data_IF_187722412259
#
_entry.id   IF_187722412259
#
_cell.length_a   1.000
_cell.length_b   1.000
_cell.length_c   1.000
_cell.angle_alpha   90.00
_cell.angle_beta   90.00
_cell.angle_gamma   90.00
#
_symmetry.space_group_name_H-M   'P 1'
#
loop_
_entity.id
_entity.type
_entity.pdbx_description
1 polymer ?
#
# COMPACT_ATOMS: atom_id res chain seq x y z
N UNK A 1 -22.46 -6.57 -21.31
CA UNK A 1 -23.02 -5.23 -20.88
C UNK A 1 -22.66 -4.96 -20.14
N UNK A 2 -22.01 -3.24 -20.00
CA UNK A 2 -21.31 -2.92 -19.09
C UNK A 2 -21.38 -2.93 -17.43
N UNK A 3 -20.72 -2.82 -16.76
CA UNK A 3 -20.55 -3.38 -14.97
C UNK A 3 -21.17 -1.75 -14.54
N UNK A 4 -22.11 -1.88 -13.77
CA UNK A 4 -22.28 -0.67 -12.72
C UNK A 4 -21.42 -0.73 -11.60
N UNK A 5 -20.37 0.28 -11.12
CA UNK A 5 -19.22 0.13 -10.09
C UNK A 5 -19.70 1.03 -8.95
N UNK A 6 -19.67 0.66 -7.72
CA UNK A 6 -19.46 1.86 -6.25
C UNK A 6 -18.12 1.56 -5.94
N UNK A 7 -17.37 2.41 -5.97
CA UNK A 7 -16.03 3.07 -5.08
C UNK A 7 -16.53 3.40 -3.93
N UNK A 8 -16.30 2.59 -2.85
CA UNK A 8 -16.17 2.79 -1.48
C UNK A 8 -15.17 2.83 -0.80
N UNK A 9 -15.58 3.96 0.07
CA UNK A 9 -14.15 4.78 0.63
C UNK A 9 -14.86 5.73 2.77
N UNK A 10 -13.83 5.21 3.02
CA UNK A 10 -13.70 6.55 4.45
C UNK A 10 -13.98 8.26 3.99
N UNK A 11 -14.83 8.61 3.77
CA UNK A 11 -15.28 10.11 3.22
C UNK A 11 -13.83 11.14 4.52
N UNK A 12 -14.38 10.93 5.96
CA UNK A 12 -13.54 11.81 6.89
C UNK A 12 -12.58 10.87 7.35
N UNK A 13 -11.66 10.36 7.15
CA UNK A 13 -10.98 9.42 8.03
C UNK A 13 -9.94 10.40 8.95
N UNK A 14 -10.15 10.02 10.46
CA UNK A 14 -9.10 10.78 11.19
C UNK A 14 -7.23 10.32 11.31
N UNK A 15 -7.80 9.14 10.06
CA UNK A 15 -6.28 8.44 10.06
C UNK A 15 -5.39 9.12 9.03
N UNK A 16 -5.64 9.25 7.93
CA UNK A 16 -5.23 9.16 6.63
C UNK A 16 -6.15 9.84 5.66
N UNK A 17 -5.48 10.61 4.81
CA UNK A 17 -6.41 10.90 3.43
C UNK A 17 -5.83 9.81 2.05
N UNK A 18 -5.05 8.89 2.67
CA UNK A 18 -4.57 7.91 1.35
C UNK A 18 -5.89 7.25 0.92
N UNK A 19 -6.62 6.71 1.56
CA UNK A 19 -7.83 6.14 1.12
C UNK A 19 -8.88 6.82 0.06
N UNK A 20 -9.38 7.69 0.73
CA UNK A 20 -10.46 8.79 -0.25
C UNK A 20 -9.18 9.43 -1.27
N UNK A 21 -7.97 9.66 -1.52
CA UNK A 21 -7.73 10.15 -2.48
C UNK A 21 -7.46 9.23 -3.60
N UNK A 22 -6.77 7.97 -3.23
CA UNK A 22 -7.20 6.65 -4.18
C UNK A 22 -8.51 6.10 -4.38
N UNK A 23 -9.44 6.15 -3.57
CA UNK A 23 -10.93 6.32 -4.38
C UNK A 23 -11.32 7.17 -5.19
N UNK A 24 -10.79 8.59 -4.95
CA UNK A 24 -11.66 9.86 -6.01
C UNK A 24 -10.72 9.69 -7.11
N UNK A 25 -9.18 9.23 -7.05
CA UNK A 25 -8.48 8.61 -8.48
C UNK A 25 -8.76 7.93 -8.76
N UNK A 26 -8.92 6.30 -8.65
CA UNK A 26 -9.71 5.54 -9.03
C UNK A 26 -11.22 5.53 -9.86
N UNK A 27 -12.10 6.47 -8.82
CA UNK A 27 -13.57 6.38 -9.55
C UNK A 27 -13.16 7.64 -11.07
N UNK A 28 -12.55 8.77 -10.87
CA UNK A 28 -12.38 9.29 -12.31
C UNK A 28 -12.04 8.25 -13.59
N UNK A 29 -10.55 7.82 -12.83
CA UNK A 29 -10.07 6.86 -14.11
C UNK A 29 -11.22 5.92 -14.70
N UNK A 30 -11.84 5.30 -14.10
CA UNK A 30 -13.17 4.20 -14.13
C UNK A 30 -13.76 5.23 -15.06
N UNK A 31 -14.70 6.21 -14.31
CA UNK A 31 -15.30 6.86 -15.32
C UNK A 31 -14.74 7.32 -16.60
N UNK A 32 -14.02 7.89 -16.77
CA UNK A 32 -13.05 8.22 -18.36
C UNK A 32 -12.86 6.98 -18.79
N UNK A 33 -12.97 5.66 -18.21
CA UNK A 33 -12.84 4.47 -19.38
C UNK A 33 -13.42 3.60 -20.34
N UNK A 34 -14.63 4.04 -20.40
CA UNK A 34 -15.28 3.70 -21.36
C UNK A 34 -15.60 1.88 -21.14
N UNK A 35 -15.22 1.61 -19.88
CA UNK A 35 -15.75 0.12 -19.40
C UNK A 35 -16.35 0.00 -18.34
N UNK A 36 -17.39 1.04 -18.20
CA UNK A 36 -18.05 0.95 -17.04
C UNK A 36 -19.32 1.27 -17.70
N UNK A 37 -20.68 1.32 -17.28
CA UNK A 37 -21.81 2.00 -17.21
C UNK A 37 -21.75 3.42 -16.71
N UNK A 38 -21.67 2.71 -15.59
CA UNK A 38 -22.16 4.13 -14.38
C UNK A 38 -20.96 4.09 -13.22
N UNK A 39 -20.46 5.10 -12.91
CA UNK A 39 -19.60 5.04 -11.44
C UNK A 39 -20.70 5.79 -10.17
N UNK A 40 -19.88 5.04 -9.10
CA UNK A 40 -21.03 5.65 -7.99
C UNK A 40 -19.37 5.91 -6.74
N UNK A 41 -18.91 7.01 -6.79
CA UNK A 41 -18.00 7.65 -5.66
C UNK A 41 -19.14 7.43 -4.88
N UNK A 42 -18.69 6.38 -3.36
CA UNK A 42 -19.63 6.30 -2.29
C UNK A 42 -18.50 6.79 -0.88
N UNK A 43 -19.06 8.06 -0.66
CA UNK A 43 -17.94 8.31 0.87
C UNK A 43 -19.24 7.90 2.13
N UNK A 44 -18.43 6.75 3.05
CA UNK A 44 -18.88 6.76 4.33
C UNK A 44 -17.84 6.99 5.65
N UNK A 45 -18.53 7.25 6.01
CA UNK A 45 -18.33 7.56 7.68
C UNK A 45 -17.67 6.61 8.26
N UNK A 46 -16.46 6.05 9.38
CA UNK A 46 -15.83 4.93 9.92
C UNK A 46 -16.93 4.05 10.82
N UNK A 47 -18.02 4.74 10.99
CA UNK A 47 -19.62 3.96 11.52
C UNK A 47 -20.17 3.62 10.71
N UNK A 48 -19.97 3.51 9.24
CA UNK A 48 -20.77 2.94 8.08
C UNK A 48 -21.71 4.20 7.20
N UNK A 49 -22.31 5.11 8.53
CA UNK A 49 -23.44 6.02 8.72
C UNK A 49 -23.10 7.05 7.09
N UNK A 50 -24.10 6.69 6.30
CA UNK A 50 -24.04 7.96 5.49
C UNK A 50 -23.56 9.38 5.79
N UNK A 51 -22.93 9.88 5.10
CA UNK A 51 -22.20 11.43 5.11
C UNK A 51 -23.45 12.24 4.02
N UNK A 52 -23.61 13.29 5.04
CA UNK A 52 -24.91 14.61 4.25
C UNK A 52 -23.96 15.29 2.84
N UNK A 53 -24.41 15.26 2.05
CA UNK A 53 -23.69 16.07 0.77
C UNK A 53 -23.31 17.63 1.76
N UNK A 54 -21.92 17.44 2.21
CA UNK A 54 -21.36 18.88 1.68
C UNK A 54 -21.62 19.84 0.93
N UNK A 55 -21.76 21.09 1.15
CA UNK A 55 -22.46 21.96 0.46
C UNK A 55 -20.86 22.76 -0.89
N UNK A 56 -20.10 22.29 -0.57
CA UNK A 56 -19.07 22.49 -1.16
C UNK A 56 -18.26 21.88 -2.24
N UNK A 57 -18.99 21.60 -3.29
CA UNK A 57 -18.77 20.69 -4.83
C UNK A 57 -17.44 21.33 -5.34
N UNK A 58 -16.15 20.83 -4.59
CA UNK A 58 -14.29 21.22 -5.59
C UNK A 58 -14.70 19.97 -6.08
N UNK A 59 -14.75 19.95 -7.22
CA UNK A 59 -14.70 19.13 -7.97
C UNK A 59 -12.73 18.43 -7.99
N UNK A 60 -12.56 16.53 -8.24
CA UNK A 60 -11.36 16.70 -8.06
C UNK A 60 -11.35 16.36 -9.58
N UNK A 61 -9.94 16.78 -9.97
CA UNK A 61 -8.88 16.67 -11.17
C UNK A 61 -8.08 15.72 -10.29
N UNK A 62 -7.44 14.79 -11.48
CA UNK A 62 -6.63 13.78 -11.74
C UNK A 62 -5.99 13.58 -13.02
N UNK A 63 -4.69 13.30 -12.90
CA UNK A 63 -3.77 13.06 -13.76
C UNK A 63 -3.59 11.43 -14.12
N UNK A 64 -4.28 10.68 -14.95
CA UNK A 64 -4.17 9.60 -14.99
C UNK A 64 -2.83 8.90 -15.78
N UNK A 65 -2.63 7.69 -15.59
CA UNK A 65 -0.93 7.40 -16.05
C UNK A 65 -0.67 7.68 -17.57
N UNK A 66 -1.34 7.74 -18.38
CA UNK A 66 -1.21 8.15 -19.53
C UNK A 66 -1.06 9.58 -20.19
N UNK A 67 -1.18 10.29 -19.11
CA UNK A 67 -1.00 11.94 -19.52
C UNK A 67 -2.27 12.43 -19.16
N UNK A 68 -3.93 11.66 -19.10
CA UNK A 68 -4.99 12.10 -19.28
C UNK A 68 -5.31 13.25 -18.05
N UNK A 69 -5.54 14.43 -18.28
CA UNK A 69 -6.27 15.09 -17.30
C UNK A 69 -7.69 15.04 -16.77
N UNK A 70 -8.20 14.41 -15.87
CA UNK A 70 -9.73 13.77 -15.37
C UNK A 70 -10.41 14.68 -14.37
N UNK A 71 -11.60 15.70 -15.04
CA UNK A 71 -12.28 16.64 -13.93
C UNK A 71 -13.60 16.01 -13.47
N UNK A 72 -13.93 15.92 -12.23
CA UNK A 72 -15.22 15.21 -12.09
C UNK A 72 -16.32 16.25 -12.49
N UNK A 73 -16.21 17.57 -12.89
CA UNK A 73 -17.18 18.70 -13.21
C UNK A 73 -17.42 18.80 -14.20
N UNK A 74 -16.58 17.90 -15.78
CA UNK A 74 -16.75 17.60 -16.79
C UNK A 74 -17.32 16.65 -16.84
N UNK A 75 -17.44 15.36 -15.82
CA UNK A 75 -18.02 14.51 -16.04
C UNK A 75 -19.88 14.35 -15.99
N UNK A 76 -20.49 13.65 -16.85
CA UNK A 76 -22.21 13.46 -16.84
C UNK A 76 -22.39 12.51 -15.89
N UNK A 77 -23.70 13.01 -15.11
CA UNK A 77 -23.89 12.05 -13.99
C UNK A 77 -24.47 11.30 -14.47
N UNK A 78 -24.75 11.06 -15.26
CA UNK A 78 -25.29 9.60 -16.06
C UNK A 78 -23.78 8.68 -15.95
N UNK A 79 -22.58 9.28 -15.91
CA UNK A 79 -21.89 8.37 -16.04
C UNK A 79 -20.61 8.24 -14.45
N UNK A 80 -20.90 9.19 -13.84
CA UNK A 80 -20.08 9.66 -12.59
C UNK A 80 -21.02 10.39 -11.44
N UNK A 81 -20.94 9.72 -10.75
CA UNK A 81 -21.89 10.28 -9.15
C UNK A 81 -21.50 10.30 -8.23
N UNK A 82 -20.91 11.63 -7.07
CA UNK A 82 -20.31 11.41 -5.74
C UNK A 82 -21.78 11.27 -5.23
N UNK A 83 -21.63 10.56 -3.82
CA UNK A 83 -23.28 10.53 -3.20
C UNK A 83 -22.66 9.86 -1.31
N UNK A 84 -23.14 10.03 -0.46
CA UNK A 84 -23.57 9.48 0.73
C UNK A 84 -23.85 8.81 0.67
N UNK A 85 -25.15 8.30 -0.08
CA UNK A 85 -26.24 7.20 0.10
C UNK A 85 -25.54 5.66 -0.35
N UNK A 86 -25.35 4.69 0.51
CA UNK A 86 -24.97 3.34 0.62
C UNK A 86 -26.55 2.64 -0.33
N UNK A 87 -27.46 3.29 -0.86
CA UNK A 87 -28.62 2.46 -0.90
C UNK A 87 -28.09 2.14 -2.77
N UNK A 88 -27.44 3.16 -3.24
CA UNK A 88 -27.16 3.04 -4.64
C UNK A 88 -26.05 1.90 -5.11
N UNK A 89 -25.15 1.45 -3.72
CA UNK A 89 -24.72 -0.04 -3.94
C UNK A 89 -25.18 -0.67 -3.94
N UNK A 90 -26.80 -1.35 -4.22
CA UNK A 90 -27.66 -1.72 -4.24
C UNK A 90 -27.69 -1.98 -5.92
N UNK A 91 -27.53 -1.42 -6.62
CA UNK A 91 -27.71 -0.80 -8.63
C UNK A 91 -26.22 -1.26 -8.97
N UNK A 92 -25.81 -1.77 -7.94
CA UNK A 92 -23.42 -2.15 -8.94
C UNK A 92 -24.01 -3.67 -8.77
N UNK A 93 -22.96 -3.85 -9.91
CA UNK A 93 -22.27 -5.01 -9.73
C UNK A 93 -21.29 -5.96 -9.29
N UNK A 94 -20.06 -4.12 -8.99
CA UNK A 94 -18.88 -4.64 -8.45
C UNK A 94 -18.63 -3.23 -7.35
N UNK A 95 -18.31 -3.72 -6.50
CA UNK A 95 -17.70 -2.57 -5.36
C UNK A 95 -16.13 -2.40 -5.24
N UNK A 96 -15.54 -1.94 -5.34
CA UNK A 96 -13.85 -1.63 -4.77
C UNK A 96 -14.12 -1.24 -3.44
N UNK A 97 -13.43 -1.19 -2.41
CA UNK A 97 -13.51 -1.26 -1.28
C UNK A 97 -12.34 -0.74 -0.89
N UNK A 98 -12.26 0.48 -0.28
CA UNK A 98 -11.30 1.49 -0.02
C UNK A 98 -11.66 2.35 1.66
N UNK A 99 -11.92 1.47 2.14
CA UNK A 99 -12.18 1.78 3.75
C UNK A 99 -11.04 2.06 4.92
N UNK A 100 -11.33 2.02 5.79
CA UNK A 100 -9.94 2.09 6.69
C UNK A 100 -10.12 0.95 7.10
N UNK A 101 -8.95 -0.23 7.48
CA UNK A 101 -8.92 -1.73 8.12
C UNK A 101 -9.93 -1.75 9.16
N UNK A 102 -9.61 -1.11 9.80
CA UNK A 102 -10.82 -1.38 11.33
C UNK A 102 -12.13 -0.64 11.20
N UNK A 103 -12.79 -0.20 9.86
CA UNK A 103 -13.77 -0.08 9.48
C UNK A 103 -14.50 -1.02 8.44
N UNK A 104 -13.92 -1.74 8.08
CA UNK A 104 -14.02 -2.96 7.05
C UNK A 104 -15.28 -3.78 7.75
N UNK A 105 -15.24 -4.78 9.00
CA UNK A 105 -15.95 -4.83 9.31
C UNK A 105 -17.37 -4.33 9.53
N UNK A 106 -17.75 -3.01 10.38
CA UNK A 106 -18.53 -1.95 10.22
C UNK A 106 -19.19 -1.96 8.90
N UNK A 107 -18.62 -1.65 8.35
CA UNK A 107 -19.26 -1.15 6.70
C UNK A 107 -19.99 -2.06 6.33
N UNK A 108 -19.10 -3.40 6.05
CA UNK A 108 -19.66 -4.60 5.47
C UNK A 108 -20.85 -4.94 6.09
N UNK A 109 -21.07 -4.91 7.65
CA UNK A 109 -22.43 -5.28 8.07
C UNK A 109 -23.37 -4.20 7.83
N UNK A 110 -22.96 -2.84 7.70
CA UNK A 110 -24.49 -1.70 7.44
C UNK A 110 -24.81 -2.03 5.51
N UNK A 111 -23.70 -2.26 5.13
CA UNK A 111 -23.76 -2.60 3.49
C UNK A 111 -24.91 -3.79 3.35
N UNK A 112 -24.74 -4.77 4.19
CA UNK A 112 -25.62 -5.89 4.27
C UNK A 112 -26.58 -5.87 5.01
N UNK A 113 -26.86 -5.17 5.86
CA UNK A 113 -28.35 -4.65 6.28
C UNK A 113 -28.72 -3.70 5.35
N UNK A 114 -28.24 -2.77 4.97
CA UNK A 114 -29.04 -1.81 4.08
C UNK A 114 -29.49 -2.37 2.68
N UNK A 115 -28.81 -3.37 2.36
CA UNK A 115 -29.12 -3.76 1.02
C UNK A 115 -30.09 -5.07 0.98
N UNK A 116 -29.94 -5.85 1.99
CA UNK A 116 -30.66 -6.93 2.03
C UNK A 116 -29.69 -7.78 1.70
N UNK A 117 -30.56 -9.11 1.69
CA UNK A 117 -30.52 -10.52 1.02
C UNK A 117 -30.41 -10.24 -0.70
N UNK A 118 -29.69 -11.32 -1.35
CA UNK A 118 -29.70 -10.73 -2.89
C UNK A 118 -30.45 -11.86 -3.04
N UNK A 119 -31.47 -11.90 -3.67
CA UNK A 119 -32.20 -12.48 -4.01
C UNK A 119 -31.94 -14.09 -4.37
N UNK A 120 -31.97 -15.07 -4.62
CA UNK A 120 -31.33 -16.22 -5.28
C UNK A 120 -31.40 -16.49 -6.78
N UNK A 121 -32.24 -15.97 -7.29
CA UNK A 121 -32.18 -15.54 -8.68
C UNK A 121 -31.26 -14.61 -9.95
N UNK A 122 -30.76 -13.85 -8.53
CA UNK A 122 -29.63 -12.47 -8.85
C UNK A 122 -27.66 -13.07 -8.95
N UNK A 123 -27.17 -12.79 -9.75
CA UNK A 123 -25.94 -13.30 -10.22
C UNK A 123 -25.19 -12.45 -8.58
N UNK A 124 -24.09 -13.38 -8.12
CA UNK A 124 -23.78 -12.79 -6.84
C UNK A 124 -22.53 -11.59 -7.32
N UNK A 125 -23.17 -10.36 -6.08
CA UNK A 125 -22.43 -9.23 -6.33
C UNK A 125 -20.71 -9.66 -6.68
N UNK A 126 -19.58 -8.72 -6.56
CA UNK A 126 -18.20 -8.69 -6.85
C UNK A 126 -18.23 -7.82 -5.60
N UNK A 127 -17.25 -8.05 -4.67
CA UNK A 127 -16.91 -7.15 -3.88
C UNK A 127 -15.09 -6.94 -3.68
N UNK A 128 -14.67 -6.32 -4.51
CA UNK A 128 -12.74 -6.26 -4.36
C UNK A 128 -12.48 -5.27 -3.57
N UNK A 129 -11.62 -6.31 -2.40
CA UNK A 129 -10.89 -4.94 -0.95
C UNK A 129 -9.61 -4.78 -2.44
N UNK A 130 -9.15 -2.92 -2.00
CA UNK A 130 -8.07 -2.87 -2.17
C UNK A 130 -7.08 -1.95 -1.46
N UNK A 131 -7.72 -2.44 -0.30
CA UNK A 131 -7.02 -2.32 0.88
C UNK A 131 -5.39 -2.97 1.47
N UNK A 132 -4.33 -2.42 1.13
CA UNK A 132 -3.10 -2.92 0.99
C UNK A 132 -3.05 -3.52 2.53
N UNK A 133 -3.37 -3.31 3.21
CA UNK A 133 -2.94 -4.07 5.10
C UNK A 133 -3.45 -5.59 4.28
N UNK A 134 -2.68 -6.38 5.72
CA UNK A 134 -2.89 -7.52 5.61
C UNK A 134 -4.32 -8.37 6.53
N UNK A 135 -5.02 -7.05 7.33
CA UNK A 135 -5.90 -7.00 8.21
C UNK A 135 -7.05 -7.42 7.57
N UNK A 136 -7.96 -8.57 8.68
CA UNK A 136 -9.34 -8.83 8.36
C UNK A 136 -9.48 -9.67 7.04
N UNK A 137 -8.75 -9.58 5.93
CA UNK A 137 -9.03 -10.68 4.84
C UNK A 137 -10.51 -12.03 5.09
N UNK A 138 -9.66 -12.36 5.78
CA UNK A 138 -10.69 -13.64 6.31
C UNK A 138 -11.85 -13.58 6.89
N UNK A 139 -12.00 -12.75 7.97
CA UNK A 139 -13.22 -12.22 8.25
C UNK A 139 -14.00 -11.44 6.77
N UNK A 140 -13.51 -10.44 6.46
CA UNK A 140 -14.13 -10.09 4.67
C UNK A 140 -14.93 -11.05 4.28
N UNK A 141 -14.53 -12.52 3.96
CA UNK A 141 -14.79 -13.21 3.14
C UNK A 141 -16.55 -13.72 4.10
N UNK A 142 -16.29 -13.88 5.31
CA UNK A 142 -17.25 -14.48 6.59
C UNK A 142 -18.03 -13.49 6.51
N UNK A 143 -17.84 -12.07 6.25
CA UNK A 143 -18.89 -10.67 6.23
C UNK A 143 -19.56 -10.49 5.23
N UNK A 144 -19.41 -11.46 4.00
CA UNK A 144 -20.28 -11.50 3.21
C UNK A 144 -20.52 -12.81 2.28
N UNK A 145 -21.09 -13.78 2.95
CA UNK A 145 -21.25 -14.88 1.99
C UNK A 145 -22.00 -15.17 1.21
N UNK A 146 -22.62 -13.71 0.68
CA UNK A 146 -23.19 -13.99 -0.99
C UNK A 146 -22.88 -13.30 -1.75
N UNK A 147 -21.84 -12.89 -1.50
CA UNK A 147 -20.77 -12.32 -2.47
C UNK A 147 -19.77 -12.69 -2.97
N UNK A 148 -18.93 -12.81 -4.13
CA UNK A 148 -17.61 -13.06 -4.73
C UNK A 148 -16.67 -11.89 -4.12
N UNK A 149 -16.13 -12.48 -2.84
CA UNK A 149 -15.26 -10.91 -2.40
C UNK A 149 -14.07 -11.69 -2.83
N UNK A 150 -13.19 -10.69 -3.60
CA UNK A 150 -12.27 -10.69 -3.84
C UNK A 150 -10.77 -9.95 -3.61
N UNK A 151 -9.59 -10.58 -2.61
CA UNK A 151 -8.60 -9.71 -2.34
C UNK A 151 -7.37 -9.29 -3.28
N UNK A 152 -7.37 -7.47 -3.20
CA UNK A 152 -6.04 -7.01 -3.42
C UNK A 152 -5.28 -6.13 -2.78
N UNK A 153 -5.14 -4.67 -3.78
CA UNK A 153 -4.50 -4.05 -3.38
C UNK A 153 -3.89 -3.06 -4.29
N UNK A 154 -3.80 -1.42 -3.99
CA UNK A 154 -2.64 -0.88 -4.23
C UNK A 154 -1.22 -0.53 -4.26
N UNK A 155 -0.72 -1.35 -4.56
CA UNK A 155 0.71 -0.92 -4.55
C UNK A 155 1.60 0.13 -4.83
N UNK A 156 0.74 1.57 -5.21
CA UNK A 156 1.26 2.65 -5.13
C UNK A 156 0.14 3.55 -4.29
N UNK A 157 0.71 5.01 -4.09
CA UNK A 157 -0.09 6.13 -3.18
C UNK A 157 -0.38 6.57 -4.43
N UNK A 158 -1.65 7.58 -4.01
CA UNK A 158 -2.18 8.72 -5.27
C UNK A 158 -1.75 9.61 -4.01
N UNK A 159 -1.51 10.91 -4.30
CA UNK A 159 -0.83 12.09 -3.76
C UNK A 159 -1.68 13.15 -4.56
N UNK A 160 -1.79 14.24 -3.94
CA UNK A 160 -2.36 15.57 -4.64
C UNK A 160 -0.74 16.50 -4.75
N UNK A 161 -0.56 16.81 -6.06
CA UNK A 161 0.76 18.08 -6.22
C UNK A 161 -0.13 19.39 -5.83
N UNK A 162 0.93 20.20 -5.98
CA UNK A 162 1.01 21.49 -5.24
C UNK A 162 -0.48 22.21 -5.90
N UNK A 163 -0.85 21.71 -7.28
CA UNK A 163 -2.26 22.42 -7.91
C UNK A 163 -3.37 21.64 -7.92
N UNK A 164 -3.03 20.72 -6.25
CA UNK A 164 -4.40 19.91 -5.52
C UNK A 164 -5.04 18.93 -6.55
N UNK A 165 -3.83 18.22 -7.76
CA UNK A 165 -4.44 17.29 -8.83
C UNK A 165 -3.83 15.99 -8.13
N UNK A 166 -4.53 15.53 -8.30
CA UNK A 166 -4.68 13.67 -8.04
C UNK A 166 -3.67 13.15 -8.75
N UNK A 167 -2.24 12.21 -8.72
CA UNK A 167 -2.05 11.42 -9.17
C UNK A 167 -1.39 10.05 -8.36
N UNK A 168 -0.25 9.15 -9.30
CA UNK A 168 0.48 8.36 -8.58
C UNK A 168 1.63 8.57 -8.03
N UNK A 169 1.86 8.16 -7.08
CA UNK A 169 3.30 8.57 -6.50
C UNK A 169 4.32 7.82 -7.25
N UNK A 170 4.20 6.66 -7.62
CA UNK A 170 4.87 5.57 -8.26
C UNK A 170 4.39 5.20 -9.00
N UNK A 171 5.17 4.17 -10.23
CA UNK A 171 5.00 3.29 -10.87
C UNK A 171 4.16 1.96 -10.53
N UNK A 172 3.61 1.78 -9.11
CA UNK A 172 2.98 0.29 -8.95
C UNK A 172 1.87 0.34 -9.50
N UNK A 173 1.35 -1.13 -9.20
CA UNK A 173 0.00 -1.66 -9.89
C UNK A 173 -0.97 -1.97 -8.89
N UNK A 174 -1.91 -2.39 -9.48
CA UNK A 174 -2.97 -3.01 -8.56
C UNK A 174 -3.01 -4.59 -8.57
N UNK A 175 -3.20 -5.43 -7.73
CA UNK A 175 -2.49 -6.68 -7.52
C UNK A 175 -3.71 -7.11 -6.96
N UNK A 176 -4.38 -8.21 -7.45
CA UNK A 176 -5.89 -9.16 -6.83
C UNK A 176 -5.24 -10.81 -6.87
N UNK A 177 -6.25 -11.32 -6.05
CA UNK A 177 -5.87 -12.77 -6.11
C UNK A 177 -6.10 -13.34 -7.18
N UNK A 178 -5.37 -14.29 -7.39
CA UNK A 178 -5.80 -15.42 -8.82
C UNK A 178 -6.95 -15.84 -8.34
N UNK A 179 -8.16 -15.64 -9.69
CA UNK A 179 -9.05 -16.54 -9.57
C UNK A 179 -9.05 -17.46 -9.42
N UNK A 180 -9.71 -18.25 -8.33
CA UNK A 180 -10.53 -19.77 -8.31
C UNK A 180 -11.71 -20.45 -9.51
N UNK A 181 -11.84 -21.17 -9.83
CA UNK A 181 -12.99 -21.77 -10.63
C UNK A 181 -14.03 -21.34 -10.14
N UNK A 182 -14.22 -21.20 -8.91
CA UNK A 182 -15.60 -20.78 -8.28
C UNK A 182 -16.20 -19.07 -8.55
N UNK A 183 -14.62 -18.57 -8.38
CA UNK A 183 -14.64 -17.11 -8.86
C UNK A 183 -14.41 -16.13 -10.61
N UNK A 184 -14.79 -17.46 -11.32
CA UNK A 184 -14.59 -17.29 -12.75
C UNK A 184 -15.13 -16.01 -13.00
N UNK A 185 -16.46 -15.91 -12.80
CA UNK A 185 -17.58 -14.81 -12.97
C UNK A 185 -17.18 -13.88 -12.95
N UNK A 186 -16.12 -13.27 -11.81
CA UNK A 186 -15.78 -12.32 -11.55
C UNK A 186 -14.11 -11.36 -12.47
N UNK A 187 -14.20 -11.99 -13.18
CA UNK A 187 -13.12 -11.74 -14.10
C UNK A 187 -13.27 -10.31 -14.47
N UNK A 188 -14.17 -10.05 -14.83
CA UNK A 188 -14.63 -8.74 -15.87
C UNK A 188 -14.63 -7.65 -14.42
N UNK A 189 -13.61 -7.82 -13.37
CA UNK A 189 -13.73 -6.82 -12.12
C UNK A 189 -12.07 -6.74 -12.63
N UNK A 190 -11.23 -7.44 -13.06
CA UNK A 190 -10.11 -6.81 -13.40
C UNK A 190 -9.89 -6.33 -14.29
N UNK A 191 -10.86 -6.63 -15.73
CA UNK A 191 -10.61 -5.15 -16.56
C UNK A 191 -11.11 -4.00 -16.28
N UNK A 192 -12.27 -3.94 -15.30
CA UNK A 192 -12.48 -2.65 -14.88
C UNK A 192 -11.34 -1.83 -14.12
N UNK A 193 -10.89 -2.66 -13.51
CA UNK A 193 -9.05 -2.12 -12.60
C UNK A 193 -7.84 -1.49 -13.85
N UNK A 194 -7.99 -2.55 -14.81
CA UNK A 194 -7.26 -1.62 -15.99
C UNK A 194 -7.75 -0.73 -16.78
N UNK A 195 -9.16 -0.83 -16.30
CA UNK A 195 -9.57 0.43 -17.22
C UNK A 195 -9.31 1.55 -16.68
N UNK A 196 -8.68 1.63 -15.37
CA UNK A 196 -7.86 2.89 -15.14
C UNK A 196 -6.69 3.58 -15.45
N UNK A 197 -6.22 2.70 -16.73
CA UNK A 197 -4.49 2.65 -17.22
C UNK A 197 -3.56 2.36 -16.40
N UNK A 198 -3.42 1.60 -14.98
CA UNK A 198 -3.00 1.16 -14.08
C UNK A 198 -2.56 -0.24 -14.31
N UNK A 199 -1.90 -1.41 -14.36
CA UNK A 199 -1.39 -2.48 -14.44
C UNK A 199 -2.11 -3.22 -13.47
N UNK A 200 -2.35 -4.76 -13.24
CA UNK A 200 -3.36 -5.01 -12.81
C UNK A 200 -2.55 -6.22 -12.27
N UNK A 201 -1.85 -7.01 -11.79
CA UNK A 201 -0.92 -8.17 -11.19
C UNK A 201 -2.14 -9.39 -10.72
N UNK A 202 -1.95 -10.18 -10.97
CA UNK A 202 -2.88 -11.66 -10.54
C UNK A 202 -1.86 -12.52 -9.86
N UNK A 203 -2.28 -12.76 -8.44
CA UNK A 203 -1.63 -13.31 -7.98
C UNK A 203 -1.80 -15.10 -7.34
N UNK A 204 -1.68 -16.08 -6.96
CA UNK A 204 -2.00 -17.19 -6.27
C UNK A 204 -1.67 -16.39 -4.84
N UNK A 205 -0.72 -16.00 -4.88
CA UNK A 205 -0.42 -15.78 -2.82
C UNK A 205 -0.35 -14.31 -2.63
N UNK A 206 -1.71 -14.20 -2.22
CA UNK A 206 -2.19 -12.46 -1.92
C UNK A 206 -1.51 -12.45 -1.06
N UNK A 207 -1.58 -13.01 0.31
CA UNK A 207 -0.64 -12.66 1.33
C UNK A 207 0.61 -12.52 1.53
N UNK A 208 1.32 -13.41 0.58
CA UNK A 208 2.59 -12.68 0.06
C UNK A 208 2.84 -11.63 -0.08
N UNK A 209 2.12 -11.29 -1.25
CA UNK A 209 2.20 -9.94 -1.61
C UNK A 209 1.61 -8.75 -0.95
N UNK A 210 0.69 -8.75 0.23
CA UNK A 210 0.33 -7.95 1.06
C UNK A 210 1.26 -7.85 2.11
N UNK A 211 2.08 -8.72 2.50
CA UNK A 211 3.03 -8.68 3.15
C UNK A 211 4.68 -8.00 2.42
N UNK A 212 4.64 -8.49 1.11
CA UNK A 212 5.62 -7.54 0.76
C UNK A 212 5.15 -6.11 0.38
N UNK A 213 4.53 -5.72 0.07
CA UNK A 213 4.29 -4.35 -0.30
C UNK A 213 3.43 -3.49 1.20
N UNK A 214 3.42 -4.66 2.34
CA UNK A 214 3.40 -3.32 4.05
C UNK A 214 4.85 -3.29 4.34
N UNK A 215 5.54 -3.93 3.80
CA UNK A 215 7.18 -4.09 4.10
C UNK A 215 7.79 -2.79 3.45
N UNK A 216 7.38 -2.45 1.86
CA UNK A 216 7.60 -1.22 1.20
C UNK A 216 7.21 -0.11 2.11
N UNK A 217 6.02 -0.46 2.38
CA UNK A 217 5.32 0.93 2.70
C UNK A 217 5.72 1.30 3.91
N UNK A 218 6.68 0.68 4.67
CA UNK A 218 8.21 1.37 6.15
C UNK A 218 8.76 2.36 5.59
N UNK A 219 9.06 2.46 4.29
CA UNK A 219 10.07 3.23 3.82
C UNK A 219 9.01 4.87 3.75
N UNK A 220 7.47 4.63 3.25
CA UNK A 220 7.05 5.94 3.07
C UNK A 220 7.05 7.01 4.93
N UNK A 221 6.51 5.88 5.80
CA UNK A 221 6.65 6.12 6.88
C UNK A 221 8.11 6.80 7.42
N UNK A 222 9.08 6.28 7.18
CA UNK A 222 10.58 6.82 7.55
C UNK A 222 10.75 8.11 6.87
N UNK A 223 10.54 7.73 5.60
CA UNK A 223 10.67 9.12 5.23
C UNK A 223 9.66 10.29 5.36
N UNK A 224 8.32 9.76 5.92
CA UNK A 224 7.93 11.31 6.53
C UNK A 224 8.50 11.70 7.48
N UNK A 225 8.97 10.93 8.95
CA UNK A 225 10.19 11.78 10.09
C UNK A 225 11.25 12.49 9.60
N UNK A 226 11.62 12.20 8.54
CA UNK A 226 13.27 12.95 7.98
C UNK A 226 12.53 14.30 7.08
N UNK A 227 11.26 14.19 6.73
CA UNK A 227 10.87 15.34 5.51
C UNK A 227 11.41 15.48 4.39
N UNK A 228 11.88 13.69 3.97
CA UNK A 228 12.34 13.79 2.38
C UNK A 228 10.93 12.75 1.79
N UNK A 229 11.47 13.33 0.02
CA UNK A 229 10.77 12.61 -0.34
C UNK A 229 11.80 10.71 -0.49
N UNK A 230 10.99 10.11 -0.70
CA UNK A 230 11.27 8.38 -1.11
C UNK A 230 12.71 8.27 -1.49
N UNK A 231 12.94 9.02 -2.83
CA UNK A 231 13.78 9.65 -3.44
C UNK A 231 15.62 9.65 -2.80
N UNK A 232 14.72 11.00 -2.07
CA UNK A 232 16.20 11.47 -1.34
C UNK A 232 16.28 10.55 -0.22
N UNK A 233 15.35 9.76 0.55
CA UNK A 233 15.66 8.76 1.59
C UNK A 233 16.15 7.96 0.94
N UNK A 234 16.14 7.24 0.14
CA UNK A 234 17.04 6.60 -0.97
C UNK A 234 18.62 6.61 -1.61
N UNK A 235 18.66 8.25 -1.40
CA UNK A 235 20.18 8.62 -1.74
C UNK A 235 20.87 8.71 -0.61
N UNK A 236 19.90 9.44 0.41
CA UNK A 236 20.34 8.85 1.92
C UNK A 236 21.11 7.89 2.57
N UNK A 237 22.35 7.26 3.34
CA UNK A 237 22.89 6.31 3.86
C UNK A 237 22.40 6.05 5.07
N UNK A 238 22.15 6.72 5.70
CA UNK A 238 21.50 6.39 7.08
C UNK A 238 19.68 6.32 7.16
N UNK A 239 19.38 6.80 5.89
CA UNK A 239 17.99 6.00 5.76
C UNK A 239 17.75 4.83 5.09
N UNK A 240 18.54 4.57 4.59
CA UNK A 240 18.68 3.22 3.60
C UNK A 240 19.24 2.23 4.86
N UNK A 241 20.03 2.51 5.71
CA UNK A 241 20.12 1.42 6.76
C UNK A 241 18.96 1.28 7.19
N UNK A 242 18.08 2.39 7.68
CA UNK A 242 16.53 2.28 8.38
C UNK A 242 15.93 1.72 8.10
N UNK A 243 15.75 1.57 6.30
CA UNK A 243 14.94 1.03 5.54
C UNK A 243 14.85 -0.73 5.65
N UNK A 244 16.73 -0.81 5.46
CA UNK A 244 17.04 -1.91 5.57
C UNK A 244 16.64 -2.78 6.91
N UNK A 245 17.08 -2.23 8.33
CA UNK A 245 16.41 -2.70 9.60
C UNK A 245 14.71 -2.97 9.61
N UNK A 246 14.30 -2.19 8.92
CA UNK A 246 12.45 -2.47 8.75
C UNK A 246 12.27 -4.01 7.70
N UNK A 247 13.28 -4.01 6.48
CA UNK A 247 12.83 -5.07 5.96
C UNK A 247 13.51 -6.34 6.77
N UNK A 248 14.91 -6.71 7.22
CA UNK A 248 15.07 -7.17 8.13
C UNK A 248 13.83 -8.10 9.21
N UNK A 249 13.68 -7.38 9.67
CA UNK A 249 12.62 -7.60 10.91
C UNK A 249 11.39 -8.03 10.13
N UNK A 250 10.90 -7.21 9.43
CA UNK A 250 9.64 -8.01 8.80
C UNK A 250 9.61 -9.13 7.86
N UNK A 251 11.20 -9.17 7.34
CA UNK A 251 11.27 -10.98 6.52
C UNK A 251 11.54 -11.94 7.62
N UNK A 252 12.40 -11.38 8.50
CA UNK A 252 12.26 -12.50 9.71
C UNK A 252 10.98 -12.83 10.32
N UNK A 253 10.39 -11.81 10.74
CA UNK A 253 8.54 -12.33 11.30
C UNK A 253 8.43 -12.94 10.32
N UNK A 254 7.99 -12.49 8.66
CA UNK A 254 7.38 -13.38 7.89
C UNK A 254 8.00 -14.72 8.05
N UNK A 255 9.10 -14.92 7.90
CA UNK A 255 9.84 -16.11 7.90
C UNK A 255 9.21 -17.21 9.03
N UNK A 256 9.34 -16.49 10.62
CA UNK A 256 8.83 -16.85 11.74
C UNK A 256 7.08 -17.90 11.36
N UNK A 257 6.60 -16.59 10.92
CA UNK A 257 4.94 -17.14 10.59
C UNK A 257 4.84 -18.40 9.59
N UNK A 258 5.76 -17.92 8.29
CA UNK A 258 6.03 -19.84 8.29
C UNK A 258 5.78 -21.02 8.44
N UNK A 259 6.89 -20.65 9.48
CA UNK A 259 7.45 -22.17 9.84
C UNK A 259 6.62 -22.46 11.15
N UNK A 260 6.00 -21.21 11.89
CA UNK A 260 4.89 -21.70 12.63
C UNK A 260 3.33 -22.19 12.45
N UNK A 261 3.41 -22.28 10.54
CA UNK A 261 2.06 -22.52 9.68
C UNK A 261 2.48 -23.58 9.31
N UNK A 262 4.04 -24.31 8.80
CA UNK A 262 4.23 -25.42 8.00
C UNK A 262 4.27 -26.32 9.41
N UNK A 263 4.54 -25.79 10.87
CA UNK A 263 4.66 -26.81 11.51
C UNK A 263 3.14 -27.14 12.06
N UNK A 264 2.02 -26.54 12.08
CA UNK A 264 0.61 -26.94 12.05
C UNK A 264 0.47 -27.54 11.24
N UNK A 265 0.80 -27.66 9.88
CA UNK A 265 0.13 -27.97 8.76
C UNK A 265 0.62 -29.46 8.54
N UNK A 266 1.99 -29.92 8.96
CA UNK A 266 2.85 -31.49 9.25
C UNK A 266 1.63 -32.18 10.15
N UNK A 267 1.71 -31.64 11.40
CA UNK A 267 0.06 -32.19 12.03
C UNK A 267 -1.10 -32.33 11.56
N UNK A 268 -1.40 -31.78 10.54
CA UNK A 268 -2.63 -32.10 9.51
C UNK A 268 -2.48 -32.72 8.40
N UNK A 269 -1.05 -33.18 7.84
CA UNK A 269 -0.57 -33.98 6.78
C UNK A 269 -0.98 -33.14 5.54
N UNK A 270 -0.81 -31.96 5.70
CA UNK A 270 -1.06 -30.78 4.42
C UNK A 270 0.13 -30.47 4.17
N UNK A 271 1.22 -30.81 2.67
CA UNK A 271 2.30 -29.91 2.45
C UNK A 271 2.39 -28.36 2.64
N UNK A 272 3.23 -28.06 3.09
CA UNK A 272 3.60 -26.24 3.25
C UNK A 272 4.82 -25.85 2.37
N UNK A 273 3.82 -25.33 1.18
CA UNK A 273 5.31 -24.60 0.20
C UNK A 273 6.15 -23.61 0.87
N UNK A 274 7.19 -23.82 0.15
CA UNK A 274 8.29 -22.22 0.57
C UNK A 274 7.11 -21.37 -0.46
N UNK A 275 7.50 -19.83 0.77
CA UNK A 275 6.50 -18.90 0.86
C UNK A 275 7.64 -17.87 1.13
N UNK A 276 7.59 -16.65 -0.40
CA UNK A 276 8.21 -15.55 0.22
C UNK A 276 7.50 -13.96 0.01
N UNK A 277 7.64 -13.01 1.07
CA UNK A 277 7.09 -11.63 0.65
C UNK A 277 7.26 -11.51 -0.98
N UNK A 278 6.24 -11.07 -1.45
CA UNK A 278 6.15 -11.03 -2.87
C UNK A 278 6.00 -9.16 -3.34
N UNK A 279 7.13 -8.68 -4.22
CA UNK A 279 6.79 -7.27 -4.00
C UNK A 279 6.63 -6.74 -5.56
N UNK A 280 6.52 -7.81 -6.50
CA UNK A 280 5.98 -7.39 -7.82
C UNK A 280 5.26 -6.28 -8.46
N UNK A 281 3.87 -6.31 -7.41
CA UNK A 281 3.24 -5.02 -7.70
C UNK A 281 3.96 -3.84 -7.36
N UNK A 282 4.99 -3.43 -6.48
CA UNK A 282 5.50 -2.06 -6.65
C UNK A 282 6.96 -1.86 -7.04
N UNK A 283 7.60 -2.89 -7.27
CA UNK A 283 8.80 -2.39 -7.51
C UNK A 283 9.41 -4.44 -8.46
N UNK A 284 10.59 -4.07 -9.52
CA UNK A 284 11.01 -5.43 -10.04
C UNK A 284 12.05 -6.40 -8.88
N UNK A 285 12.22 -5.21 -7.73
CA UNK A 285 13.47 -6.27 -6.63
C UNK A 285 12.53 -6.89 -5.83
N UNK A 286 12.74 -8.37 -5.39
CA UNK A 286 12.75 -8.99 -4.23
C UNK A 286 13.12 -8.67 -2.79
N UNK A 287 12.47 -8.63 -2.21
CA UNK A 287 12.89 -7.95 -0.91
C UNK A 287 14.31 -8.17 -0.49
N UNK A 288 14.48 -9.56 -1.15
CA UNK A 288 15.89 -10.41 -0.11
C UNK A 288 16.62 -9.31 -1.20
N UNK A 289 16.49 -8.80 -2.60
CA UNK A 289 17.56 -8.25 -3.78
C UNK A 289 17.60 -6.81 -2.93
N UNK A 290 16.67 -6.42 -2.26
CA UNK A 290 16.39 -4.83 -2.02
C UNK A 290 17.86 -5.11 -0.84
N UNK A 291 17.27 -5.94 0.13
CA UNK A 291 18.76 -6.27 1.27
C UNK A 291 19.69 -6.23 0.84
N UNK A 292 20.13 -6.62 -0.56
CA UNK A 292 21.68 -6.88 -0.92
C UNK A 292 22.05 -5.60 -1.10
N UNK A 293 20.52 -4.63 -1.88
CA UNK A 293 21.30 -3.28 -2.69
C UNK A 293 21.28 -1.93 -1.44
N UNK A 294 19.99 -1.79 -0.77
CA UNK A 294 19.84 -0.92 -0.12
C UNK A 294 21.63 -0.81 0.95
N UNK A 295 22.36 -1.16 1.72
CA UNK A 295 23.44 -1.05 2.30
C UNK A 295 24.91 -0.95 1.51
N UNK A 296 24.52 -0.61 0.07
CA UNK A 296 25.90 -0.19 -0.93
C UNK A 296 26.43 1.04 -0.23
N UNK A 297 27.83 1.46 -1.07
CA UNK A 297 28.31 2.57 -1.19
C UNK A 297 27.67 3.23 -1.93
N UNK A 298 27.62 5.07 -1.14
CA UNK A 298 26.56 6.31 -1.86
C UNK A 298 27.02 6.07 -3.25
N UNK A 299 28.17 6.45 -3.35
CA UNK A 299 28.63 6.39 -5.70
C UNK A 299 28.50 5.28 -6.09
N UNK A 300 28.30 3.52 -5.34
CA UNK A 300 27.57 2.48 -6.10
C UNK A 300 26.43 2.97 -6.27
N UNK A 301 25.49 3.02 -5.11
CA UNK A 301 24.14 2.94 -4.82
C UNK A 301 23.47 4.05 -5.95
N UNK A 302 23.90 5.66 -5.78
CA UNK A 302 23.44 6.57 -6.64
C UNK A 302 23.76 6.59 -7.81
N UNK A 303 24.92 5.72 -8.17
CA UNK A 303 25.03 6.15 -9.84
C UNK A 303 24.87 4.44 -10.62
N UNK A 304 24.55 3.51 -9.86
CA UNK A 304 23.92 2.53 -10.85
C UNK A 304 22.98 1.97 -10.30
N UNK A 305 22.07 2.13 -9.13
CA UNK A 305 21.11 1.52 -8.85
C UNK A 305 19.97 2.37 -8.88
N UNK A 306 20.13 3.34 -8.33
CA UNK A 306 19.13 4.47 -8.16
C UNK A 306 18.72 4.88 -9.81
N UNK A 307 19.84 5.04 -10.89
CA UNK A 307 19.67 5.49 -11.66
C UNK A 307 19.31 4.80 -12.96
N UNK A 308 19.95 3.34 -13.06
CA UNK A 308 19.47 2.61 -13.31
C UNK A 308 18.35 1.78 -13.40
N UNK A 309 17.89 1.58 -12.44
CA UNK A 309 16.73 0.79 -11.75
C UNK A 309 15.64 1.45 -10.66
N UNK A 310 14.83 1.07 -11.93
CA UNK A 310 13.94 1.27 -11.53
C UNK A 310 12.89 0.79 -9.89
N UNK A 311 13.52 1.16 -8.83
CA UNK A 311 12.95 0.76 -7.53
C UNK A 311 11.22 0.57 -7.16
N UNK A 312 10.60 1.42 -8.29
CA UNK A 312 9.24 1.09 -8.41
C UNK A 312 8.55 2.15 -7.02
N UNK A 313 9.55 2.87 -6.05
CA UNK A 313 8.96 3.92 -4.84
C UNK A 313 9.44 5.12 -5.02
N UNK A 314 10.03 5.21 -6.53
CA UNK A 314 10.11 7.12 -6.70
C UNK A 314 8.79 7.41 -7.50
N UNK A 315 9.07 8.66 -7.02
CA UNK A 315 8.14 9.55 -7.54
C UNK A 315 8.86 9.99 -8.82
N UNK A 316 7.44 11.02 -9.51
CA UNK A 316 7.77 10.95 -10.63
C UNK A 316 8.97 12.68 -10.88
N UNK A 317 9.06 13.27 -9.76
CA UNK A 317 9.43 14.66 -9.23
C UNK A 317 10.52 14.18 -7.53
N UNK A 318 11.43 14.77 -7.17
CA UNK A 318 11.53 14.79 -6.40
C UNK A 318 11.08 15.10 -4.86
N UNK A 319 10.21 16.32 -5.07
CA UNK A 319 9.17 17.12 -4.09
C UNK A 319 7.95 16.32 -3.86
N UNK A 320 7.73 15.08 -4.95
CA UNK A 320 6.54 14.52 -4.24
C UNK A 320 6.92 13.61 -3.31
N UNK A 321 5.87 14.25 -2.02
CA UNK A 321 5.88 13.36 -0.72
C UNK A 321 5.06 12.29 -0.88
N UNK A 322 5.48 11.32 -0.05
CA UNK A 322 4.17 10.31 0.06
C UNK A 322 2.76 11.03 1.34
N UNK A 323 1.82 10.61 1.03
CA UNK A 323 0.80 11.31 1.54
C UNK A 323 0.58 11.24 3.24
N UNK A 324 1.32 10.23 4.04
CA UNK A 324 1.60 10.26 5.39
C UNK A 324 2.70 11.51 5.59
N UNK A 325 3.47 12.21 4.43
CA UNK A 325 3.94 13.61 5.30
C UNK A 325 3.00 14.96 5.08
N UNK A 326 1.72 14.46 4.05
CA UNK A 326 0.91 15.52 4.22
C UNK A 326 0.07 14.99 5.37
N UNK A 327 -0.25 13.81 5.71
CA UNK A 327 -1.38 13.94 7.26
C UNK A 327 -0.59 14.41 7.94
N UNK A 328 0.74 14.03 8.64
CA UNK A 328 1.41 14.93 9.60
C UNK A 328 1.33 16.21 9.45
N UNK A 329 1.28 16.86 8.35
CA UNK A 329 1.26 18.49 8.48
C UNK A 329 -0.07 18.56 8.35
N UNK A 330 -1.05 17.77 8.51
CA UNK A 330 -2.53 18.43 8.45
C UNK A 330 -3.17 19.24 8.97
N UNK A 331 -4.25 20.01 9.10
CA UNK A 331 -5.03 20.77 9.99
C UNK A 331 -6.71 20.54 9.91
N UNK A 332 -7.02 20.16 10.78
CA UNK A 332 -6.58 19.24 12.13
C UNK A 332 -5.23 18.16 12.06
N UNK A 333 -4.78 17.92 13.61
CA UNK A 333 -3.66 16.74 13.13
C UNK A 333 -3.89 15.11 12.82
N UNK A 334 -4.01 14.84 11.83
CA UNK A 334 -4.17 13.53 11.56
C UNK A 334 -3.29 12.30 12.58
N UNK A 335 -3.80 10.84 12.56
CA UNK A 335 -3.18 10.00 13.58
C UNK A 335 -2.14 9.18 12.19
N UNK A 336 -2.15 9.78 11.43
CA UNK A 336 -1.40 8.46 10.37
C UNK A 336 -1.81 7.02 10.29
N UNK A 337 -2.24 6.82 9.38
CA UNK A 337 -2.73 4.83 8.92
C UNK A 337 -1.57 4.10 9.99
N UNK A 338 0.17 4.38 10.37
CA UNK A 338 0.81 3.39 11.06
C UNK A 338 0.48 2.15 11.78
N UNK A 339 -0.32 2.59 12.82
CA UNK A 339 -1.18 1.94 14.27
C UNK A 339 -2.30 1.07 13.17
N UNK A 340 -3.04 1.16 12.53
CA UNK A 340 -3.88 0.37 12.28
C UNK A 340 -3.43 -0.56 10.91
N UNK A 341 -2.32 -0.24 9.89
CA UNK A 341 -1.55 -0.54 9.23
C UNK A 341 -0.79 -2.06 9.56
N UNK A 342 0.06 -2.06 10.76
CA UNK A 342 0.90 -2.13 11.33
C UNK A 342 0.43 -3.19 12.36
N UNK A 343 -0.79 -3.58 12.62
CA UNK A 343 -0.98 -3.93 14.06
C UNK A 343 -0.70 -5.59 14.20
N UNK A 344 -1.38 -5.91 12.83
CA UNK A 344 -0.90 -7.47 12.70
C UNK A 344 0.34 -7.51 12.63
N UNK A 345 1.66 -6.84 11.88
CA UNK A 345 2.78 -7.12 12.17
C UNK A 345 3.21 -7.24 13.62
N UNK A 346 2.46 -6.08 14.61
CA UNK A 346 3.32 -6.29 16.11
C UNK A 346 2.39 -7.13 16.80
N UNK A 347 1.04 -7.61 16.67
CA UNK A 347 0.33 -8.37 17.12
C UNK A 347 1.17 -9.97 16.96
N UNK A 348 1.66 -10.25 16.03
CA UNK A 348 2.44 -11.45 15.33
C UNK A 348 3.31 -11.85 16.18
N UNK A 349 4.33 -10.11 15.84
CA UNK A 349 5.55 -10.54 16.94
C UNK A 349 5.89 -10.23 18.26
N UNK A 350 4.60 -10.10 18.28
CA UNK A 350 4.43 -9.88 20.36
C UNK A 350 3.89 -11.39 20.35
N UNK A 351 3.51 -12.50 19.96
CA UNK A 351 2.70 -13.77 20.04
C UNK A 351 3.94 -13.93 19.63
N UNK A 352 5.13 -13.78 19.11
CA UNK A 352 6.39 -14.80 18.99
C UNK A 352 8.27 -14.29 19.34
N UNK A 353 7.85 -13.55 20.39
CA UNK A 353 8.99 -12.79 21.65
C UNK A 353 9.95 -12.31 20.56
N UNK A 354 9.67 -11.96 19.29
CA UNK A 354 10.23 -10.90 18.50
C UNK A 354 10.67 -9.27 18.41
N UNK A 355 11.48 -9.35 18.44
CA UNK A 355 11.81 -7.47 18.67
C UNK A 355 11.99 -7.01 17.35
N UNK A 356 11.09 -5.55 17.16
CA UNK A 356 11.14 -4.87 15.67
C UNK A 356 11.34 -3.27 16.52
N UNK A 357 12.81 -3.57 16.20
CA UNK A 357 13.65 -2.51 17.18
C UNK A 357 13.02 -0.50 15.94
N UNK A 358 12.91 -1.04 14.60
CA UNK A 358 13.00 -0.10 13.81
C UNK A 358 11.42 0.43 13.53
N UNK A 359 10.41 -0.78 13.37
CA UNK A 359 9.15 -0.69 13.44
C UNK A 359 8.59 0.40 14.91
N UNK A 360 9.57 0.06 16.08
CA UNK A 360 8.89 0.38 17.32
C UNK A 360 9.63 1.85 17.37
N UNK A 361 10.57 2.04 16.62
CA UNK A 361 10.99 3.52 16.72
C UNK A 361 10.20 4.42 16.25
N UNK A 362 10.22 4.09 14.68
CA UNK A 362 8.80 4.55 13.96
C UNK A 362 7.56 4.95 14.56
N UNK A 363 6.91 3.68 15.37
CA UNK A 363 5.93 4.10 16.07
C UNK A 363 5.81 4.95 17.19
N UNK A 364 6.68 5.20 17.98
CA UNK A 364 7.24 5.91 19.42
C UNK A 364 7.75 7.21 19.09
N UNK A 365 8.02 7.68 17.48
CA UNK A 365 7.97 8.81 17.44
C UNK A 365 7.21 9.47 16.61
N UNK A 366 6.35 8.42 15.74
CA UNK A 366 5.20 9.17 15.01
C UNK A 366 3.74 9.54 16.22
N UNK A 367 3.99 8.91 17.58
CA UNK A 367 3.48 9.59 18.09
C UNK A 367 3.86 10.34 19.12
N UNK A 368 5.21 10.45 19.42
CA UNK A 368 5.94 11.95 20.09
C UNK A 368 5.23 12.94 19.33
N UNK A 369 5.53 13.22 18.28
CA UNK A 369 5.31 13.99 16.62
C UNK A 369 3.74 14.61 17.17
N UNK A 370 3.19 13.28 17.23
CA UNK A 370 1.50 13.71 16.96
C UNK A 370 1.69 14.42 18.63
N UNK A 371 1.59 14.23 19.84
CA UNK A 371 1.56 14.48 21.20
C UNK A 371 2.15 16.22 21.13
N UNK A 372 3.26 16.16 20.43
CA UNK A 372 3.93 17.96 20.66
C UNK A 372 2.82 18.39 19.80
N UNK A 373 2.18 18.04 18.19
CA UNK A 373 1.55 18.26 17.75
C UNK A 373 -0.10 18.95 18.05
N UNK A 374 -0.68 17.70 18.64
CA UNK A 374 -1.63 18.47 19.49
C UNK A 374 -1.92 19.24 20.44
N UNK A 375 -0.74 19.52 21.29
CA UNK A 375 -0.27 20.61 22.51
C UNK A 375 -0.08 22.03 21.29
N UNK A 376 0.45 21.85 20.38
CA UNK A 376 1.16 22.73 19.57
C UNK A 376 -0.61 23.42 19.44
N UNK A 377 -1.59 22.81 18.65
CA UNK A 377 -3.04 23.27 18.38
C UNK A 377 -3.75 23.17 19.33
N UNK A 378 -3.30 23.46 20.79
CA UNK A 378 -4.23 23.72 22.04
C UNK A 378 -3.76 24.69 22.20
N UNK A 379 -2.58 25.16 22.10
CA UNK A 379 -1.60 26.50 22.64
C UNK A 379 -1.82 27.46 21.72
N UNK A 380 -2.42 27.15 20.49
CA UNK A 380 -2.19 28.23 19.07
C UNK A 380 -1.94 28.44 18.52
N UNK A 381 -0.72 27.85 18.56
CA UNK A 381 0.67 28.04 18.15
C UNK A 381 0.47 28.35 15.98
N UNK A 382 0.89 29.50 15.76
CA UNK A 382 0.73 29.85 14.33
C UNK A 382 2.04 29.26 13.73
N UNK A 383 2.88 29.29 13.91
CA UNK A 383 4.13 28.42 13.55
C UNK A 383 4.39 27.10 13.56
N UNK A 384 4.09 25.88 13.27
CA UNK A 384 3.99 25.05 13.16
C UNK A 384 5.63 24.66 13.06
N UNK A 385 5.82 23.06 14.09
CA UNK A 385 7.31 23.02 14.29
C UNK A 385 6.79 21.77 13.26
N UNK A 386 7.90 21.63 11.77
CA UNK A 386 8.14 21.30 10.95
C UNK A 386 8.78 19.72 11.22
N UNK A 387 8.28 18.58 10.79
CA UNK A 387 8.76 17.10 11.22
C UNK A 387 9.51 16.56 10.47
N UNK A 388 10.70 17.24 11.13
CA UNK A 388 12.25 17.12 10.37
C UNK A 388 13.66 16.66 11.10
N UNK A 389 13.47 15.32 11.51
CA UNK A 389 13.82 14.64 12.00
C UNK A 389 15.32 14.39 11.75
N UNK A 390 16.79 14.20 12.02
CA UNK A 390 17.86 14.26 11.04
C UNK A 390 18.17 12.72 10.78
N UNK A 391 18.39 11.74 9.75
CA UNK A 391 18.43 10.57 9.58
C UNK A 391 19.40 9.96 10.07
N UNK A 392 20.65 10.49 10.84
CA UNK A 392 21.35 10.15 11.87
C UNK A 392 20.98 9.85 12.91
N UNK A 393 20.21 10.88 13.49
CA UNK A 393 19.32 11.07 14.82
C UNK A 393 18.09 9.59 14.73
N UNK A 394 17.27 9.51 14.05
CA UNK A 394 16.80 7.81 13.70
C UNK A 394 17.35 7.22 13.50
N UNK A 395 19.09 6.76 12.76
CA UNK A 395 19.40 5.70 13.15
C UNK A 395 19.45 5.11 14.63
N UNK A 396 20.44 6.21 15.04
CA UNK A 396 21.04 6.38 16.19
C UNK A 396 20.18 5.18 17.42
N UNK A 397 18.84 5.60 17.40
CA UNK A 397 17.88 5.23 17.87
C UNK A 397 17.02 3.62 17.61
N UNK A 398 18.15 3.36 16.88
CA UNK A 398 17.61 1.90 16.36
C UNK A 398 18.98 1.03 16.57
N UNK A 399 19.13 -0.38 17.27
CA UNK A 399 19.76 -1.43 17.32
C UNK A 399 20.41 -1.66 15.79
N UNK A 400 20.87 -1.72 14.88
CA UNK A 400 20.93 -2.18 13.52
C UNK A 400 21.04 -3.88 13.98
N UNK A 401 20.21 -4.78 13.71
CA UNK A 401 20.78 -5.95 13.27
C UNK A 401 21.57 -6.91 12.87
N UNK A 402 22.87 -7.30 13.45
CA UNK A 402 24.04 -7.80 12.58
C UNK A 402 24.19 -8.92 11.31
N UNK A 403 22.31 -9.13 11.07
CA UNK A 403 22.21 -9.35 9.45
C UNK A 403 21.90 -8.20 8.43
N UNK A 404 21.62 -7.10 8.69
CA UNK A 404 21.59 -6.44 7.81
C UNK A 404 22.92 -6.05 6.97
N UNK A 405 23.92 -6.13 6.98
CA UNK A 405 24.80 -6.41 6.11
C UNK A 405 25.19 -7.97 5.44
N UNK A 406 24.62 -8.62 6.08
CA UNK A 406 25.24 -10.04 5.78
C UNK A 406 24.92 -10.13 4.54
N UNK A 407 23.46 -10.64 3.98
CA UNK A 407 23.09 -10.59 2.69
C UNK A 407 23.90 -9.84 2.09
N UNK A 408 24.24 -8.33 1.57
CA UNK A 408 25.02 -7.48 0.99
C UNK A 408 26.43 -8.14 0.76
N UNK A 409 27.26 -8.30 1.73
CA UNK A 409 28.70 -8.59 2.05
C UNK A 409 28.77 -10.38 1.56
N UNK A 410 27.87 -10.98 1.76
CA UNK A 410 27.93 -12.36 1.05
C UNK A 410 27.55 -12.58 -0.62
N UNK A 411 26.92 -11.56 -1.02
CA UNK A 411 26.86 -11.20 -2.66
C UNK A 411 27.54 -11.26 -3.05
N UNK A 412 28.49 -9.66 -2.73
CA UNK A 412 30.09 -9.62 -3.10
C UNK A 412 30.80 -10.06 -2.87
N UNK A 413 30.78 -10.79 -1.97
CA UNK A 413 32.27 -12.09 -1.60
C UNK A 413 31.79 -13.11 -2.81
N UNK A 414 30.66 -13.15 -2.94
CA UNK A 414 30.35 -14.47 -4.47
C UNK A 414 30.65 -13.92 -5.45
N UNK A 415 30.54 -12.73 -5.85
CA UNK A 415 30.32 -12.21 -6.80
C UNK A 415 31.93 -11.49 -7.52
N UNK A 416 32.57 -11.03 -6.34
CA UNK A 416 34.06 -10.96 -6.66
C UNK A 416 34.88 -12.08 -6.50
N UNK A 417 34.33 -13.24 -5.87
CA UNK A 417 34.97 -14.75 -6.29
C UNK A 417 34.72 -15.46 -7.64
N UNK A 418 33.39 -15.12 -7.93
CA UNK A 418 33.38 -15.11 -9.53
C UNK A 418 33.89 -14.69 -10.78
N UNK A 419 34.00 -13.02 -10.35
CA UNK A 419 34.55 -12.55 -11.29
C UNK A 419 36.47 -12.73 -11.06
N UNK A 420 37.11 -12.94 -10.63
CA UNK A 420 38.28 -13.76 -9.89
C UNK A 420 38.29 -15.26 -11.07
N UNK A 421 37.37 -16.17 -10.40
CA UNK A 421 37.60 -17.52 -10.98
C UNK A 421 37.11 -17.19 -12.83
N UNK A 422 36.51 -16.46 -12.85
CA UNK A 422 36.09 -16.35 -14.46
C UNK A 422 37.38 -15.50 -15.29
N UNK A 423 37.80 -15.08 -14.09
CA UNK A 423 39.14 -13.96 -15.42
C UNK A 423 40.28 -15.38 -15.40
N UNK A 424 40.23 -16.04 -14.17
CA UNK A 424 41.33 -17.16 -13.97
C UNK A 424 41.16 -17.77 -14.91
N UNK A 425 39.82 -18.23 -15.53
CA UNK A 425 39.57 -19.45 -16.67
C UNK A 425 40.05 -18.90 -17.48
N UNK A 426 39.62 -17.31 -18.44
CA UNK A 426 39.72 -16.85 -19.30
C UNK A 426 41.66 -16.58 -19.66
N UNK A 427 42.18 -16.62 -18.42
CA UNK A 427 43.41 -16.58 -18.45
C UNK A 427 44.35 -18.03 -19.08
N UNK A 428 43.45 -18.62 -18.24
CA UNK A 428 43.82 -20.62 -18.57
C UNK A 428 43.49 -20.79 -19.63
N UNK A 429 42.51 -20.56 -20.71
CA UNK A 429 41.80 -20.42 -21.92
C UNK A 429 42.59 -19.67 -22.96
N UNK A 430 42.94 -18.62 -23.16
CA UNK A 430 43.34 -17.38 -24.23
C UNK A 430 44.72 -17.48 -23.63
N UNK A 431 45.54 -17.50 -22.78
CA UNK A 431 46.72 -17.28 -22.80
C UNK A 431 48.30 -18.25 -22.25
N UNK A 432 47.40 -19.44 -21.85
CA UNK A 432 47.66 -21.14 -21.39
C UNK A 432 47.45 -21.55 -22.91
#
# INVERSE_FOLDING_TARGET
>A
MLPRVGVVYTRESALSRENSQLAQYVALCLAASGRCAKIWLVGLNNDGKEVDKSENKSGAVALRCDGAVLDSTKLSTDIYEETGSCKKLGECDLWLLMVEADATLKVTDLLVKTLGKTDDKQHKRVVLSLQTTMRRLAQLNSALPEAIVLHGGAAFQVVKDDKGMLRPLSNGCFFVERLSKDKTSALYALDVLEGTGTQVLSRHNIQAMKWGCTMLRSFYYINALTGQSVLDGLRDRNTRFLFLQALVEMEELFRAVLASVAAANKKSGRASGDSRPDTSAATLFPVQSLMVLLPLPDWIFNTFVLRVLDLGLGAPSNRDTSVIMSDLMASPPLKTNFEAEFRDIFELATGRNMPLPALKMVQKTLLSVRKQQLQEHKDGVTSRTPVRIGSGVLLADVKLSPHCTAASRTFFLKGFATFVLTLLLGLYLFVW
#
